data_IF_117243742562
#
_entry.id   IF_117243742562
#
_cell.length_a   1.000
_cell.length_b   1.000
_cell.length_c   1.000
_cell.angle_alpha   90.00
_cell.angle_beta   90.00
_cell.angle_gamma   90.00
#
_symmetry.space_group_name_H-M   'P 1'
#
loop_
_entity.id
_entity.type
_entity.pdbx_description
1 polymer ?
#
# COMPACT_ATOMS: atom_id res chain seq x y z
N UNK A 1 -33.49 40.22 -13.92
CA UNK A 1 -33.59 38.85 -14.44
C UNK A 1 -32.28 38.79 -13.65
N UNK A 2 -31.87 37.87 -12.88
CA UNK A 2 -30.35 37.49 -12.36
C UNK A 2 -29.71 36.34 -13.24
N UNK A 3 -28.65 36.50 -13.61
CA UNK A 3 -27.79 35.14 -14.30
C UNK A 3 -27.42 34.38 -13.63
N UNK A 4 -27.95 33.08 -13.39
CA UNK A 4 -27.48 32.24 -12.56
C UNK A 4 -25.93 31.72 -13.30
N UNK A 5 -24.99 32.26 -12.14
CA UNK A 5 -23.25 32.28 -12.88
C UNK A 5 -23.35 30.41 -12.82
N UNK A 6 -23.02 30.03 -13.18
CA UNK A 6 -22.26 28.03 -12.85
C UNK A 6 -21.54 28.12 -11.45
N UNK A 7 -22.40 27.09 -10.65
CA UNK A 7 -21.07 27.03 -9.98
C UNK A 7 -20.13 26.82 -10.01
N UNK A 8 -18.72 27.20 -9.59
CA UNK A 8 -17.56 26.89 -9.88
C UNK A 8 -17.45 25.50 -9.29
N UNK A 9 -17.63 24.03 -9.65
CA UNK A 9 -17.01 22.68 -9.26
C UNK A 9 -15.62 23.01 -8.96
N UNK A 10 -14.60 22.93 -7.77
CA UNK A 10 -13.49 22.56 -8.31
C UNK A 10 -13.32 21.33 -8.66
N UNK A 11 -12.33 21.43 -9.58
CA UNK A 11 -12.10 19.57 -10.12
C UNK A 11 -11.69 19.02 -8.60
N UNK A 12 -12.59 17.80 -8.80
CA UNK A 12 -12.15 16.93 -7.89
C UNK A 12 -10.62 16.26 -7.91
N UNK A 13 -10.56 16.87 -6.20
CA UNK A 13 -8.88 16.45 -5.74
C UNK A 13 -8.62 14.80 -5.93
N UNK A 14 -7.64 14.43 -6.73
CA UNK A 14 -7.51 13.25 -7.11
C UNK A 14 -6.24 12.80 -7.68
N UNK A 15 -5.82 11.26 -7.54
CA UNK A 15 -4.59 10.84 -8.47
C UNK A 15 -5.18 9.93 -9.54
N UNK A 16 -4.18 10.25 -10.69
CA UNK A 16 -4.67 8.82 -11.70
C UNK A 16 -3.08 8.12 -10.88
N UNK A 17 -3.93 6.82 -10.83
CA UNK A 17 -2.93 5.66 -10.33
C UNK A 17 -2.83 4.79 -11.19
N UNK A 18 -1.72 3.81 -11.07
CA UNK A 18 -2.39 2.43 -12.17
C UNK A 18 -2.99 1.38 -11.69
N UNK A 19 -3.98 0.53 -11.81
CA UNK A 19 -4.90 -0.02 -11.60
C UNK A 19 -4.04 -1.23 -11.49
N UNK A 20 -4.36 -2.56 -10.85
CA UNK A 20 -3.76 -3.86 -10.30
C UNK A 20 -3.35 -4.21 -11.45
N UNK A 21 -3.49 -4.06 -12.74
CA UNK A 21 -2.58 -4.58 -13.87
C UNK A 21 -1.49 -3.83 -14.10
N UNK A 22 -1.21 -2.74 -13.48
CA UNK A 22 0.14 -1.72 -14.19
C UNK A 22 -0.77 -1.15 -15.46
N UNK A 23 -1.37 -1.20 -16.11
CA UNK A 23 -1.07 -1.42 -17.70
C UNK A 23 -2.67 0.22 -17.87
N UNK A 24 -4.02 0.25 -17.02
CA UNK A 24 -4.34 1.27 -16.96
C UNK A 24 -3.99 2.45 -15.97
N UNK A 25 -5.18 3.90 -16.59
CA UNK A 25 -4.69 5.09 -15.03
C UNK A 25 -6.29 4.86 -14.96
N UNK A 26 -6.35 4.98 -13.53
CA UNK A 26 -7.36 4.98 -12.73
C UNK A 26 -7.70 6.16 -12.26
N UNK A 27 -8.56 6.80 -11.85
CA UNK A 27 -8.68 7.90 -11.18
C UNK A 27 -8.81 7.35 -9.68
N UNK A 28 -8.47 7.86 -8.61
CA UNK A 28 -8.98 8.19 -7.11
C UNK A 28 -9.29 9.41 -6.77
N UNK A 29 -9.92 9.69 -6.42
CA UNK A 29 -10.67 10.99 -5.44
C UNK A 29 -9.11 11.03 -4.10
N UNK A 30 -9.44 12.33 -3.73
CA UNK A 30 -8.82 12.29 -2.61
C UNK A 30 -8.71 12.04 -1.13
N UNK A 31 -10.52 11.54 -1.70
CA UNK A 31 -11.31 11.05 -0.32
C UNK A 31 -10.71 9.31 -0.60
N UNK A 32 -10.87 8.74 -2.12
CA UNK A 32 -10.67 7.36 -2.39
C UNK A 32 -8.92 7.38 -1.89
N UNK A 33 -8.18 8.26 -2.58
CA UNK A 33 -6.53 8.23 -2.08
C UNK A 33 -6.59 8.21 -0.19
N UNK A 34 -7.00 8.94 0.53
CA UNK A 34 -7.05 9.19 1.90
C UNK A 34 -7.52 8.25 2.33
N UNK A 35 -8.71 7.19 2.16
CA UNK A 35 -8.96 6.06 2.47
C UNK A 35 -7.86 4.96 2.06
N UNK A 36 -7.18 4.95 0.44
CA UNK A 36 -6.17 4.24 0.31
C UNK A 36 -4.86 4.56 1.19
N UNK A 37 -4.82 5.72 1.29
CA UNK A 37 -3.27 6.42 1.52
C UNK A 37 -3.41 6.23 3.58
N UNK A 38 -3.98 5.12 3.86
CA UNK A 38 -3.66 4.79 4.86
C UNK A 38 -4.03 5.62 6.22
N UNK A 39 -4.97 6.01 6.42
CA UNK A 39 -5.15 6.49 7.62
C UNK A 39 -4.98 4.84 8.41
N UNK A 40 -4.26 5.01 9.44
CA UNK A 40 -3.91 3.40 10.35
C UNK A 40 -4.46 4.11 11.61
N UNK A 41 -5.87 4.18 11.14
CA UNK A 41 -6.94 4.49 12.20
C UNK A 41 -6.87 2.79 12.70
N UNK A 42 -7.42 2.77 13.86
CA UNK A 42 -7.48 1.07 14.74
C UNK A 42 -8.23 0.52 13.75
N UNK A 43 -9.04 0.51 12.78
CA UNK A 43 -10.05 0.18 11.80
C UNK A 43 -9.27 0.11 10.60
N UNK A 44 -8.18 -1.11 10.13
CA UNK A 44 -7.41 -1.60 9.05
C UNK A 44 -8.51 -2.69 8.58
N UNK A 45 -9.69 -2.66 8.01
CA UNK A 45 -10.72 -3.66 7.75
C UNK A 45 -10.05 -4.70 6.86
N UNK A 46 -9.03 -5.83 6.96
CA UNK A 46 -8.81 -6.87 6.09
C UNK A 46 -9.48 -6.97 5.03
N UNK A 47 -8.86 -7.06 3.85
CA UNK A 47 -10.13 -6.84 3.00
C UNK A 47 -10.02 -8.34 2.85
N UNK A 48 -11.51 -8.51 3.06
CA UNK A 48 -12.05 -9.95 2.67
C UNK A 48 -12.10 -10.44 1.36
N UNK A 49 -10.76 -11.00 0.54
CA UNK A 49 -10.59 -11.42 -0.53
C UNK A 49 -10.78 -13.14 -0.59
N UNK A 50 -11.75 -13.51 -1.84
CA UNK A 50 -11.84 -14.77 -2.06
C UNK A 50 -10.57 -15.66 -2.55
N UNK A 51 -10.66 -17.06 -1.72
CA UNK A 51 -9.61 -17.86 -1.49
C UNK A 51 -8.63 -17.68 -3.08
N UNK A 52 -9.85 -18.13 -3.98
CA UNK A 52 -9.33 -18.09 -5.79
C UNK A 52 -8.24 -16.89 -5.73
N UNK A 53 -9.09 -15.51 -5.56
CA UNK A 53 -8.12 -14.34 -5.72
C UNK A 53 -6.78 -14.64 -5.40
N UNK A 54 -6.48 -14.62 -3.94
CA UNK A 54 -5.27 -15.06 -2.75
C UNK A 54 -4.32 -15.72 -3.38
N UNK A 55 -4.91 -17.23 -4.48
CA UNK A 55 -4.21 -17.97 -4.62
C UNK A 55 -3.25 -17.28 -6.12
N UNK A 56 -4.04 -16.96 -6.97
CA UNK A 56 -3.69 -16.49 -8.09
C UNK A 56 -2.81 -14.93 -7.44
N UNK A 57 -2.92 -14.26 -6.81
CA UNK A 57 -2.40 -13.59 -6.56
C UNK A 57 -1.17 -14.08 -5.93
N UNK A 58 -0.90 -14.48 -5.18
CA UNK A 58 0.14 -15.33 -4.44
C UNK A 58 0.97 -16.11 -5.47
N UNK A 59 0.70 -16.55 -6.36
CA UNK A 59 1.36 -17.44 -7.54
C UNK A 59 1.75 -16.63 -8.67
N UNK A 60 1.34 -15.01 -8.72
CA UNK A 60 1.83 -14.13 -9.87
C UNK A 60 2.99 -13.27 -9.12
N UNK A 61 3.08 -13.47 -7.74
CA UNK A 61 4.31 -12.79 -6.79
C UNK A 61 5.97 -12.99 -7.92
N UNK A 62 6.66 -11.68 -7.92
CA UNK A 62 7.79 -11.35 -8.26
C UNK A 62 8.70 -11.85 -7.25
N UNK A 63 9.92 -12.46 -8.04
CA UNK A 63 11.07 -13.08 -6.88
C UNK A 63 11.44 -12.14 -5.23
N UNK A 64 11.25 -11.04 -5.17
CA UNK A 64 11.78 -10.24 -4.31
C UNK A 64 10.40 -11.05 -3.24
N UNK A 65 8.97 -10.45 -3.64
CA UNK A 65 8.18 -10.57 -2.84
C UNK A 65 7.30 -12.20 -2.59
N UNK A 66 8.06 -13.35 -3.42
CA UNK A 66 8.18 -14.48 -2.72
C UNK A 66 9.08 -14.89 -1.54
N UNK A 67 10.20 -14.46 -1.60
CA UNK A 67 10.76 -13.99 -0.55
C UNK A 67 10.10 -13.67 0.78
N UNK A 68 9.98 -12.81 0.96
CA UNK A 68 9.34 -11.86 1.55
C UNK A 68 7.46 -13.26 2.10
N UNK A 69 6.79 -13.50 0.93
CA UNK A 69 6.20 -14.44 1.37
C UNK A 69 6.63 -15.56 1.93
N UNK A 70 7.48 -15.93 1.62
CA UNK A 70 8.79 -17.69 2.28
C UNK A 70 8.78 -17.31 3.80
N UNK A 71 9.26 -16.37 4.09
CA UNK A 71 9.51 -15.58 4.87
C UNK A 71 8.51 -15.67 6.54
N UNK A 72 7.56 -14.82 5.96
CA UNK A 72 5.92 -15.05 6.97
C UNK A 72 5.37 -16.10 6.51
N UNK A 73 5.59 -17.33 5.96
CA UNK A 73 5.04 -17.90 6.22
C UNK A 73 5.92 -19.34 7.11
N UNK A 74 7.39 -18.91 7.18
CA UNK A 74 8.13 -19.27 8.75
C UNK A 74 7.29 -19.04 9.81
N UNK A 75 6.81 -17.58 9.79
CA UNK A 75 6.60 -16.74 10.66
C UNK A 75 5.36 -17.15 11.31
N UNK A 76 4.76 -18.47 10.67
CA UNK A 76 3.30 -18.68 11.13
C UNK A 76 2.23 -18.04 10.33
N UNK A 77 2.10 -17.19 9.54
CA UNK A 77 1.65 -16.48 8.37
C UNK A 77 0.63 -17.29 8.20
N UNK A 78 -0.95 -16.86 7.51
CA UNK A 78 -1.28 -17.95 6.55
C UNK A 78 -1.74 -17.19 5.43
N UNK A 79 -2.04 -17.46 4.12
CA UNK A 79 -2.07 -17.16 3.24
C UNK A 79 -3.11 -15.76 2.63
N UNK A 80 -3.99 -15.81 3.38
CA UNK A 80 -4.97 -14.64 3.52
C UNK A 80 -4.38 -13.12 4.08
N UNK A 81 -3.47 -13.59 5.34
CA UNK A 81 -3.04 -12.40 5.96
C UNK A 81 -1.71 -12.04 5.36
N UNK A 82 -1.02 -13.07 4.44
CA UNK A 82 -0.14 -12.34 3.48
C UNK A 82 -0.31 -11.43 2.72
N UNK A 83 -1.05 -12.00 2.06
CA UNK A 83 -1.95 -11.18 0.69
C UNK A 83 -2.67 -9.81 1.28
N UNK A 84 -2.98 -9.69 2.34
CA UNK A 84 -3.67 -8.27 2.95
C UNK A 84 -2.31 -7.38 3.27
N UNK A 85 -1.35 -8.18 3.90
CA UNK A 85 0.15 -7.15 3.96
C UNK A 85 0.59 -6.98 2.86
N UNK A 86 0.75 -8.15 1.56
CA UNK A 86 1.17 -7.78 0.20
C UNK A 86 0.92 -6.44 -0.23
N UNK A 87 -0.69 -6.40 -0.28
CA UNK A 87 -1.59 -5.46 -0.95
C UNK A 87 -1.83 -4.05 -0.31
N UNK A 88 -1.70 -4.14 0.73
CA UNK A 88 -1.32 -2.73 1.53
C UNK A 88 0.40 -2.26 1.13
N UNK A 89 1.17 -2.68 1.14
CA UNK A 89 2.35 -2.48 0.86
C UNK A 89 2.53 -2.10 -0.34
N UNK A 90 1.90 -2.97 -1.45
CA UNK A 90 1.15 -2.19 -3.12
C UNK A 90 0.99 -0.54 -3.11
N UNK A 91 0.00 -0.94 -2.23
CA UNK A 91 -1.25 0.54 -2.26
C UNK A 91 -0.12 1.73 -1.67
N UNK A 92 0.66 1.56 -0.60
CA UNK A 92 1.33 2.70 -0.10
C UNK A 92 2.25 2.84 -1.23
N UNK A 93 2.73 1.85 -1.95
CA UNK A 93 3.80 2.49 -2.93
C UNK A 93 3.31 2.94 -4.23
N UNK A 94 2.05 2.31 -4.66
CA UNK A 94 1.28 3.40 -5.40
C UNK A 94 1.23 4.91 -5.07
N UNK A 95 0.72 4.85 -4.52
CA UNK A 95 0.75 6.05 -3.97
C UNK A 95 1.62 7.09 -4.02
N UNK A 96 2.55 6.65 -3.23
CA UNK A 96 3.76 7.40 -3.29
C UNK A 96 4.15 7.60 -4.90
N UNK A 97 4.65 6.59 -5.58
CA UNK A 97 4.82 6.88 -7.19
C UNK A 97 4.27 7.37 -8.06
N UNK A 98 2.48 7.82 -7.59
CA UNK A 98 1.37 8.75 -7.78
C UNK A 98 1.49 10.44 -7.30
N UNK A 99 1.85 10.57 -6.17
CA UNK A 99 2.47 11.90 -5.60
C UNK A 99 3.69 12.39 -6.08
N UNK A 100 4.74 11.57 -6.13
CA UNK A 100 6.09 11.71 -6.97
C UNK A 100 5.28 12.31 -8.55
N UNK A 101 4.62 11.63 -9.06
CA UNK A 101 4.23 12.01 -10.74
C UNK A 101 3.14 13.09 -10.74
N UNK A 102 2.52 13.62 -9.66
CA UNK A 102 2.22 15.28 -9.64
C UNK A 102 3.04 16.18 -9.20
N UNK A 103 4.54 15.72 -8.48
CA UNK A 103 5.06 16.78 -8.06
C UNK A 103 6.17 16.62 -9.58
N UNK A 104 6.11 16.39 -10.44
CA UNK A 104 6.10 16.38 -11.96
C UNK A 104 8.13 15.97 -12.06
N UNK A 105 8.17 14.41 -11.21
CA UNK A 105 9.15 13.80 -11.29
C UNK A 105 9.03 12.86 -12.27
N UNK A 106 9.89 12.19 -13.08
CA UNK A 106 10.27 11.80 -14.07
C UNK A 106 10.16 10.30 -13.74
N UNK A 107 9.62 9.04 -14.78
CA UNK A 107 9.55 7.65 -14.24
C UNK A 107 10.68 7.47 -13.69
N UNK A 108 12.06 7.54 -14.54
CA UNK A 108 13.34 6.73 -14.12
C UNK A 108 13.46 7.77 -12.78
N UNK A 109 13.59 8.49 -12.36
CA UNK A 109 13.24 9.03 -11.08
C UNK A 109 12.85 8.65 -9.95
N UNK A 110 11.39 8.06 -10.25
CA UNK A 110 10.29 7.32 -9.41
C UNK A 110 10.75 6.08 -9.72
N UNK A 111 11.17 4.98 -10.36
CA UNK A 111 11.80 4.55 -10.53
C UNK A 111 13.13 3.81 -9.52
N UNK A 112 13.85 4.69 -9.47
CA UNK A 112 15.25 4.61 -8.43
C UNK A 112 14.44 5.18 -7.14
N UNK A 113 13.98 6.06 -6.78
CA UNK A 113 13.16 6.36 -5.46
C UNK A 113 12.63 5.03 -4.65
N UNK A 114 11.67 4.31 -5.43
CA UNK A 114 10.74 3.19 -5.77
C UNK A 114 11.50 1.79 -5.58
N UNK A 115 12.86 1.90 -5.42
CA UNK A 115 13.53 0.46 -5.93
C UNK A 115 14.53 1.08 -4.29
N UNK A 116 14.18 2.26 -3.70
CA UNK A 116 15.45 2.65 -2.37
C UNK A 116 14.15 2.34 -1.62
N UNK A 117 12.63 2.76 -1.91
CA UNK A 117 11.89 2.77 -0.70
C UNK A 117 11.81 0.92 -0.63
N UNK A 118 11.83 0.19 -1.71
CA UNK A 118 11.95 -1.12 -1.36
C UNK A 118 13.20 -1.69 -0.63
N UNK A 119 14.03 -1.15 -0.32
CA UNK A 119 15.35 -1.78 -0.33
C UNK A 119 15.66 -2.79 1.22
N UNK A 120 14.61 -2.35 2.57
CA UNK A 120 15.19 -2.44 3.60
C UNK A 120 13.72 -3.36 3.96
N UNK A 121 12.91 -3.75 3.19
CA UNK A 121 12.26 -4.55 3.98
C UNK A 121 12.65 -6.20 4.09
N UNK A 122 12.98 -6.75 5.00
CA UNK A 122 13.48 -7.76 5.29
C UNK A 122 13.42 -8.53 6.63
N UNK A 123 13.17 -7.29 7.56
CA UNK A 123 12.98 -8.20 9.01
C UNK A 123 11.21 -8.34 9.75
N UNK A 124 11.00 -9.35 9.48
CA UNK A 124 9.64 -9.36 9.67
C UNK A 124 9.57 -10.27 11.26
N UNK A 125 10.83 -10.69 12.18
CA UNK A 125 11.38 -11.64 12.96
C UNK A 125 9.64 -11.22 14.33
N UNK A 126 9.60 -9.48 14.79
CA UNK A 126 8.84 -9.34 15.07
C UNK A 126 7.10 -9.78 15.14
N UNK A 127 7.20 -10.57 13.89
CA UNK A 127 5.73 -10.20 13.29
C UNK A 127 5.60 -12.14 13.56
N UNK A 128 5.82 -12.97 13.89
CA UNK A 128 5.59 -14.08 14.44
C UNK A 128 4.26 -14.16 15.28
N UNK A 129 3.61 -15.33 14.60
CA UNK A 129 2.22 -15.95 14.87
C UNK A 129 2.15 -17.23 15.63
N UNK A 130 1.43 -17.56 16.29
CA UNK A 130 0.97 -18.42 17.49
C UNK A 130 1.60 -18.60 18.58
N UNK A 131 2.19 -17.08 19.15
CA UNK A 131 3.10 -16.89 20.35
C UNK A 131 2.01 -16.07 21.50
N UNK A 132 1.43 -15.13 20.87
CA UNK A 132 0.93 -14.25 21.72
C UNK A 132 -0.36 -14.24 21.38
N UNK A 133 -1.62 -13.47 21.92
CA UNK A 133 -3.12 -13.44 21.96
C UNK A 133 -2.87 -13.03 20.02
N UNK A 134 -4.25 -12.97 19.48
CA UNK A 134 -4.03 -12.53 18.25
C UNK A 134 -4.54 -10.94 18.29
N UNK A 135 -5.17 -10.45 19.44
CA UNK A 135 -5.43 -8.67 19.92
C UNK A 135 -3.46 -8.16 19.69
N UNK A 136 -2.59 -8.88 20.32
CA UNK A 136 -1.45 -8.43 20.20
C UNK A 136 -0.85 -8.43 19.11
N UNK A 137 -0.70 -9.70 18.25
CA UNK A 137 -0.37 -10.06 16.77
C UNK A 137 -0.78 -8.78 16.07
N UNK A 138 -1.79 -8.55 15.57
CA UNK A 138 -2.78 -7.74 15.04
C UNK A 138 -2.33 -6.42 15.58
N UNK A 139 -1.79 -5.89 16.94
CA UNK A 139 -1.13 -4.56 16.88
C UNK A 139 0.11 -4.53 16.70
N UNK A 140 0.57 -5.57 16.62
CA UNK A 140 2.40 -5.82 16.51
C UNK A 140 2.26 -5.42 14.42
N UNK A 141 1.16 -6.12 13.86
CA UNK A 141 1.36 -5.80 12.33
C UNK A 141 1.23 -4.76 12.21
N UNK A 142 0.13 -3.85 12.83
CA UNK A 142 -0.24 -2.30 12.48
C UNK A 142 0.75 -1.82 12.89
N UNK A 143 1.50 -1.45 13.70
CA UNK A 143 2.44 -0.66 14.36
C UNK A 143 3.55 -1.18 13.05
N UNK A 144 4.09 -2.15 12.96
CA UNK A 144 4.90 -2.53 11.47
C UNK A 144 4.67 -1.70 10.13
N UNK A 145 3.22 -1.63 9.79
CA UNK A 145 2.70 -1.34 8.61
C UNK A 145 2.51 0.24 9.01
N UNK A 146 2.69 0.93 9.99
CA UNK A 146 2.62 2.29 10.06
C UNK A 146 4.33 2.84 10.07
N UNK A 147 4.89 2.13 10.86
CA UNK A 147 6.69 2.44 10.17
C UNK A 147 7.40 2.32 8.83
N UNK A 148 6.51 1.19 8.33
CA UNK A 148 7.13 1.12 6.86
C UNK A 148 6.62 1.86 5.98
N UNK A 149 5.12 2.49 6.39
CA UNK A 149 4.64 3.30 5.16
C UNK A 149 5.12 4.81 5.35
N UNK A 150 5.51 5.16 6.94
CA UNK A 150 6.45 6.14 6.93
C UNK A 150 7.83 6.33 6.35
N UNK A 151 8.33 4.98 6.86
CA UNK A 151 9.53 5.28 6.29
C UNK A 151 9.82 5.36 4.67
N UNK A 152 8.99 4.64 4.14
CA UNK A 152 8.12 4.56 2.44
C UNK A 152 8.43 6.22 1.94
N UNK A 153 7.66 6.61 2.98
CA UNK A 153 7.17 8.58 2.39
C UNK A 153 8.44 9.27 2.82
N UNK A 154 8.91 8.70 3.86
CA UNK A 154 10.20 9.73 4.14
C UNK A 154 10.84 9.60 3.33
N UNK A 155 11.52 8.21 2.66
CA UNK A 155 12.40 7.57 1.54
C UNK A 155 12.39 8.58 0.11
N UNK A 156 10.94 8.30 -0.38
CA UNK A 156 10.66 8.76 -2.18
C UNK A 156 10.23 10.04 -2.00
N UNK A 157 9.32 10.50 -0.90
CA UNK A 157 8.66 12.07 -0.92
C UNK A 157 9.47 12.89 -0.05
N UNK A 158 9.87 12.75 1.04
CA UNK A 158 10.86 13.53 2.35
C UNK A 158 9.63 13.70 2.60
N UNK A 159 9.09 13.31 3.41
CA UNK A 159 7.59 13.63 4.05
C UNK A 159 7.81 12.44 5.47
N UNK A 160 7.35 13.19 6.64
CA UNK A 160 7.21 12.50 7.91
C UNK A 160 5.61 11.62 8.23
#
# INVERSE_FOLDING_TARGET
MADEQPEFVPPSEGLWILDDTGKNLKFLSEEELNRNAIEITDNTIPREALAEVITEYLSSLTPPQQKIQDGLRDLGWNDAAIHNLLTILEDAQRYNCAKLRQKGYTEAEIQKLDALGNQDITDFSHLKRGIASTADEDYQLQLYLLDEVKRRRLVMLGEE
#
